data_IF_976685319339
#
_entry.id   IF_976685319339
#
_cell.length_a   1.000
_cell.length_b   1.000
_cell.length_c   1.000
_cell.angle_alpha   90.00
_cell.angle_beta   90.00
_cell.angle_gamma   90.00
#
_symmetry.space_group_name_H-M   'P 1'
#
loop_
_entity.id
_entity.type
_entity.pdbx_description
1 polymer ?
#
# COMPACT_ATOMS: atom_id res chain seq x y z
N UNK A 1 11.04 -7.93 -8.91
CA UNK A 1 9.74 -7.60 -8.70
C UNK A 1 9.19 -6.86 -7.76
N UNK A 2 8.64 -5.26 -8.21
CA UNK A 2 7.78 -4.63 -7.32
C UNK A 2 6.48 -5.13 -6.97
N UNK A 3 6.44 -4.98 -5.76
CA UNK A 3 5.26 -4.72 -5.28
C UNK A 3 4.51 -3.50 -4.52
N UNK A 4 3.22 -3.35 -4.75
CA UNK A 4 2.53 -1.89 -4.04
C UNK A 4 1.47 -2.53 -3.61
N UNK A 5 1.30 -1.74 -1.77
CA UNK A 5 0.63 -1.49 -0.95
C UNK A 5 0.01 -0.35 -1.53
N UNK A 6 -1.58 -0.68 -1.40
CA UNK A 6 -2.53 0.55 -1.53
C UNK A 6 -3.44 0.52 -0.52
N UNK A 7 -3.40 1.74 0.65
CA UNK A 7 -4.33 1.78 1.37
C UNK A 7 -5.57 2.65 0.90
N UNK A 8 -6.90 1.93 0.93
CA UNK A 8 -8.00 2.47 0.39
C UNK A 8 -8.77 3.42 1.51
N UNK A 9 -8.84 2.67 2.39
CA UNK A 9 -9.92 3.49 3.36
C UNK A 9 -9.38 2.86 5.15
N UNK A 10 -9.90 2.75 6.46
CA UNK A 10 -9.63 2.51 7.72
C UNK A 10 -9.32 0.75 7.94
N UNK A 11 -9.71 0.00 6.59
CA UNK A 11 -9.97 -1.56 6.95
C UNK A 11 -10.03 -1.78 5.28
N UNK A 12 -9.22 -1.78 4.12
CA UNK A 12 -9.17 -2.42 3.27
C UNK A 12 -7.78 -1.74 2.67
N UNK A 13 -7.07 -2.64 2.53
CA UNK A 13 -5.73 -2.53 2.47
C UNK A 13 -5.24 -3.77 1.12
N UNK A 14 -4.74 -3.30 -0.02
CA UNK A 14 -4.71 -4.10 -1.43
C UNK A 14 -3.32 -4.20 -1.94
N UNK A 15 -2.66 -5.20 -1.79
CA UNK A 15 -1.85 -5.37 -2.21
C UNK A 15 -1.49 -5.96 -3.75
N UNK A 16 -0.82 -5.34 -4.45
CA UNK A 16 -0.69 -5.63 -6.33
C UNK A 16 0.56 -5.69 -6.50
N UNK A 17 0.47 -5.65 -7.93
CA UNK A 17 2.14 -5.66 -8.61
C UNK A 17 2.32 -4.28 -9.06
N UNK A 18 3.02 -3.62 -9.18
CA UNK A 18 3.52 -2.28 -10.54
C UNK A 18 2.71 -2.45 -11.80
N UNK A 19 2.89 -3.88 -12.40
CA UNK A 19 1.55 -3.95 -13.58
C UNK A 19 -0.30 -3.71 -12.93
N UNK A 20 -0.08 -3.69 -12.22
CA UNK A 20 -1.64 -2.89 -11.38
C UNK A 20 -2.42 -4.60 -11.23
N UNK A 21 -1.88 -5.85 -11.17
CA UNK A 21 -2.59 -7.03 -11.40
C UNK A 21 -2.49 -6.66 -9.68
N UNK A 22 -4.02 -7.12 -8.91
CA UNK A 22 -4.05 -7.09 -7.64
C UNK A 22 -3.66 -8.64 -7.25
N UNK A 23 -3.14 -8.72 -6.11
CA UNK A 23 -2.72 -9.93 -5.49
C UNK A 23 -3.65 -10.37 -4.76
N UNK A 24 -3.63 -9.70 -3.47
CA UNK A 24 -4.63 -10.19 -2.07
C UNK A 24 -5.36 -8.51 -1.41
N UNK A 25 -5.99 -8.91 -0.64
CA UNK A 25 -6.55 -7.32 -0.15
C UNK A 25 -6.85 -7.80 1.83
N UNK A 26 -6.55 -7.27 2.36
CA UNK A 26 -6.16 -7.32 4.02
C UNK A 26 -6.37 -6.56 4.46
N UNK A 27 -6.94 -6.71 6.18
CA UNK A 27 -7.62 -5.88 6.83
C UNK A 27 -6.81 -4.50 7.27
N UNK A 28 -5.16 -5.00 7.04
CA UNK A 28 -4.00 -4.21 7.80
C UNK A 28 -2.70 -3.86 6.72
N UNK A 29 -1.78 -3.33 7.14
CA UNK A 29 -0.92 -2.89 6.51
C UNK A 29 0.09 -3.91 6.72
N UNK A 30 -0.24 -4.42 7.82
CA UNK A 30 1.04 -5.49 8.56
C UNK A 30 0.58 -6.37 7.53
N UNK A 31 -0.62 -7.08 7.69
CA UNK A 31 -0.89 -8.15 7.03
C UNK A 31 -0.01 -8.36 5.63
N UNK A 32 -0.61 -7.08 4.71
CA UNK A 32 -0.08 -7.23 3.58
C UNK A 32 1.21 -7.19 3.56
N UNK A 33 1.87 -6.13 4.23
CA UNK A 33 3.61 -6.42 4.70
C UNK A 33 4.20 -7.72 4.81
N UNK A 34 3.78 -8.78 5.38
CA UNK A 34 4.15 -9.97 5.94
C UNK A 34 3.53 -11.15 4.61
N UNK A 35 2.76 -11.10 4.08
CA UNK A 35 2.21 -11.59 2.70
C UNK A 35 3.38 -11.32 1.63
N UNK A 36 4.08 -10.42 1.69
CA UNK A 36 5.00 -9.68 0.61
C UNK A 36 6.29 -10.05 1.53
N UNK A 37 6.85 -10.21 2.64
CA UNK A 37 7.70 -10.92 2.85
C UNK A 37 8.14 -12.33 2.75
N UNK A 38 6.88 -12.78 3.24
CA UNK A 38 7.05 -14.64 3.17
C UNK A 38 6.59 -14.71 1.37
N UNK A 39 6.60 -13.37 0.55
CA UNK A 39 6.18 -14.37 -1.33
C UNK A 39 7.94 -13.79 -1.80
N UNK A 40 8.35 -12.63 -1.22
CA UNK A 40 9.68 -12.71 -1.49
C UNK A 40 10.67 -14.01 -0.66
N UNK A 41 10.46 -14.39 0.57
CA UNK A 41 11.21 -15.57 0.81
C UNK A 41 10.74 -16.97 0.14
N UNK A 42 9.23 -17.24 -0.40
CA UNK A 42 9.60 -18.05 -1.90
C UNK A 42 10.30 -18.06 -2.72
N UNK A 43 10.79 -15.99 -3.39
CA UNK A 43 10.91 -16.53 -4.33
C UNK A 43 12.43 -16.23 -4.44
N UNK A 44 12.72 -16.29 -3.47
CA UNK A 44 14.52 -15.98 -2.97
C UNK A 44 15.58 -15.64 -4.02
N UNK A 45 15.07 -15.78 -5.66
CA UNK A 45 16.32 -15.37 -6.70
C UNK A 45 16.03 -14.36 -7.11
N UNK A 46 15.28 -13.33 -6.21
CA UNK A 46 15.25 -11.82 -6.28
C UNK A 46 16.16 -10.92 -5.25
N UNK A 47 16.95 -10.54 -5.41
CA UNK A 47 18.07 -9.59 -4.40
C UNK A 47 17.34 -8.60 -3.74
N UNK A 48 16.66 -7.85 -4.03
CA UNK A 48 15.92 -7.00 -3.51
C UNK A 48 14.24 -6.60 -3.30
N UNK A 49 13.61 -6.62 -2.17
CA UNK A 49 12.70 -6.36 -1.64
C UNK A 49 12.39 -4.60 -1.94
N UNK A 50 11.66 -4.78 -3.49
CA UNK A 50 11.32 -3.77 -3.84
C UNK A 50 9.98 -3.30 -3.44
N UNK A 51 9.37 -2.85 -2.08
CA UNK A 51 7.97 -2.67 -2.16
C UNK A 51 7.39 -0.90 -1.81
N UNK A 52 6.39 -0.63 -2.43
CA UNK A 52 6.52 1.09 -2.22
C UNK A 52 4.71 0.82 -1.36
N UNK A 53 4.77 1.42 -0.51
CA UNK A 53 3.21 1.57 0.22
C UNK A 53 2.50 2.64 -0.04
N UNK A 54 1.48 2.88 -0.50
CA UNK A 54 0.98 3.91 -1.19
C UNK A 54 -0.11 4.21 -0.15
N UNK A 55 -0.42 5.48 0.82
CA UNK A 55 -1.45 5.85 1.52
C UNK A 55 -2.05 6.66 0.30
N UNK A 56 -3.67 6.52 0.48
CA UNK A 56 -4.85 7.14 -0.21
C UNK A 56 -4.69 8.25 0.87
N UNK A 57 -4.19 9.54 0.87
CA UNK A 57 -4.99 9.91 1.64
C UNK A 57 -6.42 10.79 1.14
N UNK A 58 -7.05 10.04 2.46
CA UNK A 58 -8.63 10.90 2.83
C UNK A 58 -9.07 11.67 2.78
N UNK A 59 -9.16 12.73 2.06
CA UNK A 59 -8.76 13.94 2.11
C UNK A 59 -9.68 14.48 3.79
N UNK A 60 -8.50 15.15 4.44
CA UNK A 60 -8.86 16.01 5.30
C UNK A 60 -8.95 17.18 4.27
N UNK A 61 -10.18 17.40 4.02
CA UNK A 61 -10.64 18.93 3.41
C UNK A 61 -10.55 19.96 4.99
N UNK A 62 -9.54 20.55 4.87
CA UNK A 62 -9.47 21.72 5.71
C UNK A 62 -9.96 22.45 5.03
N UNK A 63 -11.32 22.85 5.75
CA UNK A 63 -12.38 24.11 5.67
C UNK A 63 -11.12 25.32 5.72
N UNK A 64 -11.47 26.07 4.59
CA UNK A 64 -11.50 27.66 4.64
C UNK A 64 -10.32 28.13 4.86
N UNK A 65 -9.19 28.31 4.15
CA UNK A 65 -8.61 29.53 4.43
C UNK A 65 -9.21 31.07 4.82
N UNK A 66 -9.66 31.23 5.86
CA UNK A 66 -10.37 32.51 6.29
C UNK A 66 -8.81 33.72 6.03
N UNK A 67 -9.63 34.42 5.16
CA UNK A 67 -9.26 35.84 4.56
C UNK A 67 -9.30 36.59 5.53
N UNK A 68 -7.49 37.05 6.37
CA UNK A 68 -8.04 38.06 7.30
C UNK A 68 -7.59 39.78 6.48
N UNK A 69 -8.54 40.14 6.43
CA UNK A 69 -8.51 41.53 5.84
C UNK A 69 -7.00 42.66 6.18
#
# INVERSE_FOLDING_TARGET
MKFCIRVWSENTVVLMTEAGHVLSYFNSVKEALDACSQWYDCNASELKHNVAIQYKQVGLESSSVMAYA
#
